data_IF_730786156006
#
_entry.id   IF_730786156006
#
_cell.length_a   1.000
_cell.length_b   1.000
_cell.length_c   1.000
_cell.angle_alpha   90.00
_cell.angle_beta   90.00
_cell.angle_gamma   90.00
#
_symmetry.space_group_name_H-M   'P 1'
#
loop_
_entity.id
_entity.type
_entity.pdbx_description
1 polymer ?
#
# COMPACT_ATOMS: atom_id res chain seq x y z
N UNK A 1 -28.02 18.82 9.11
CA UNK A 1 -27.97 17.08 8.94
C UNK A 1 -28.19 17.24 7.56
N UNK A 2 -28.41 17.30 6.51
CA UNK A 2 -28.79 17.11 5.23
C UNK A 2 -27.66 17.10 4.25
N UNK A 3 -26.70 18.33 4.60
CA UNK A 3 -25.60 18.76 3.80
C UNK A 3 -24.48 17.67 4.37
N UNK A 4 -24.08 17.66 5.68
CA UNK A 4 -23.16 16.50 6.01
C UNK A 4 -23.48 15.24 5.58
N UNK A 5 -25.02 14.68 5.20
CA UNK A 5 -25.07 13.26 4.51
C UNK A 5 -24.97 13.22 3.00
N UNK A 6 -25.08 14.69 2.51
CA UNK A 6 -24.42 14.65 0.74
C UNK A 6 -23.22 14.68 0.60
N UNK A 7 -22.08 15.41 1.65
CA UNK A 7 -20.94 15.48 1.62
C UNK A 7 -20.36 13.92 1.86
N UNK A 8 -20.24 12.94 2.93
CA UNK A 8 -20.39 11.92 3.24
C UNK A 8 -20.75 10.89 2.14
N UNK A 9 -21.52 11.15 0.97
CA UNK A 9 -22.02 9.69 -0.03
C UNK A 9 -21.08 10.32 -1.29
N UNK A 10 -20.74 11.17 -1.37
CA UNK A 10 -19.88 12.30 -2.43
C UNK A 10 -18.46 11.72 -2.13
N UNK A 11 -17.77 11.91 -0.67
CA UNK A 11 -16.63 11.19 -0.66
C UNK A 11 -16.62 10.21 -0.99
N UNK A 12 -17.70 9.18 -0.57
CA UNK A 12 -17.44 7.76 -0.78
C UNK A 12 -17.42 7.38 -2.34
N UNK A 13 -18.82 8.07 -3.24
CA UNK A 13 -18.41 8.27 -4.85
C UNK A 13 -17.07 8.52 -5.00
N UNK A 14 -16.55 9.37 -4.77
CA UNK A 14 -14.87 9.84 -5.07
C UNK A 14 -14.10 8.94 -4.69
N UNK A 15 -13.88 8.30 -3.42
CA UNK A 15 -12.99 7.65 -3.44
C UNK A 15 -13.32 6.06 -4.49
N UNK A 16 -14.25 5.47 -4.31
CA UNK A 16 -14.66 4.92 -5.29
C UNK A 16 -14.26 4.74 -6.35
N UNK A 17 -14.76 5.92 -7.16
CA UNK A 17 -14.46 6.23 -8.79
C UNK A 17 -12.64 6.12 -8.74
N UNK A 18 -12.14 6.54 -7.56
CA UNK A 18 -10.56 6.97 -7.42
C UNK A 18 -10.07 5.55 -7.75
N UNK A 19 -10.91 4.18 -6.87
CA UNK A 19 -10.12 3.17 -6.37
C UNK A 19 -10.64 1.90 -7.86
N UNK A 20 -11.72 2.43 -8.16
CA UNK A 20 -12.40 1.64 -9.63
C UNK A 20 -11.14 1.74 -10.86
N UNK A 21 -11.30 3.33 -11.00
CA UNK A 21 -9.78 4.13 -11.93
C UNK A 21 -8.64 3.47 -12.01
N UNK A 22 -8.25 3.13 -10.52
CA UNK A 22 -6.78 3.14 -10.38
C UNK A 22 -6.80 1.41 -10.71
N UNK A 23 -7.53 0.73 -9.91
CA UNK A 23 -7.49 -0.84 -10.48
C UNK A 23 -7.43 -1.11 -11.68
N UNK A 24 -8.34 -0.74 -12.40
CA UNK A 24 -8.58 -0.39 -14.36
C UNK A 24 -7.41 -0.25 -14.62
N UNK A 25 -6.64 0.96 -14.10
CA UNK A 25 -5.49 0.89 -15.27
C UNK A 25 -4.34 0.25 -15.05
N UNK A 26 -4.19 -0.20 -13.80
CA UNK A 26 -3.40 -0.87 -13.37
C UNK A 26 -3.30 -2.46 -13.92
N UNK A 27 -4.13 -2.82 -14.18
CA UNK A 27 -5.00 -4.21 -14.39
C UNK A 27 -4.61 -4.12 -15.78
N UNK A 28 -4.99 -2.86 -16.54
CA UNK A 28 -4.67 -3.10 -17.83
C UNK A 28 -2.89 -3.04 -18.21
N UNK A 29 -2.15 -1.74 -17.77
CA UNK A 29 -0.87 -1.76 -17.62
C UNK A 29 -0.26 -3.12 -17.69
N UNK A 30 -0.46 -3.74 -16.63
CA UNK A 30 0.14 -5.28 -16.34
C UNK A 30 0.29 -5.91 -17.27
N UNK A 31 -1.81 -6.45 -17.84
CA UNK A 31 -2.00 -7.05 -18.70
C UNK A 31 -1.28 -6.88 -20.28
N UNK A 32 -1.21 -5.64 -20.32
CA UNK A 32 -0.69 -5.05 -21.64
C UNK A 32 0.60 -5.00 -22.17
N UNK A 33 1.65 -5.44 -20.73
CA UNK A 33 3.23 -5.69 -21.02
C UNK A 33 3.29 -6.97 -20.92
N UNK A 34 2.48 -8.01 -20.16
CA UNK A 34 2.48 -9.24 -19.95
C UNK A 34 2.27 -10.28 -21.66
N UNK A 35 0.74 -9.85 -21.79
CA UNK A 35 0.36 -10.22 -22.98
C UNK A 35 0.28 -9.42 -24.91
N UNK A 36 -0.09 -10.65 -25.41
CA UNK A 36 -0.15 -9.65 -26.85
C UNK A 36 -1.73 -9.88 -27.59
N UNK A 37 -2.82 -9.54 -26.40
CA UNK A 37 -3.89 -9.62 -26.47
C UNK A 37 -4.68 -8.44 -27.35
N UNK A 38 -5.90 -8.59 -27.75
CA UNK A 38 -5.84 -7.42 -28.56
C UNK A 38 -6.09 -6.28 -27.39
N UNK A 39 -6.65 -5.28 -27.63
CA UNK A 39 -7.03 -3.96 -26.92
C UNK A 39 -8.37 -4.00 -26.38
N UNK A 40 -9.10 -4.04 -26.75
CA UNK A 40 -10.42 -4.70 -26.40
C UNK A 40 -10.81 -5.14 -25.42
N UNK A 41 -10.08 -6.75 -25.64
CA UNK A 41 -9.92 -7.38 -24.78
C UNK A 41 -9.15 -7.14 -23.55
N UNK A 42 -7.92 -6.74 -23.83
CA UNK A 42 -7.62 -6.18 -22.57
C UNK A 42 -8.23 -4.88 -21.68
N UNK A 43 -8.77 -4.11 -22.76
CA UNK A 43 -9.93 -3.30 -21.65
C UNK A 43 -10.91 -3.80 -21.27
N UNK A 44 -11.88 -4.84 -21.72
CA UNK A 44 -12.88 -5.56 -21.14
C UNK A 44 -12.55 -6.64 -19.69
N UNK A 45 -11.22 -6.79 -19.71
CA UNK A 45 -10.89 -7.51 -18.32
C UNK A 45 -10.23 -7.06 -17.33
N UNK A 46 -9.64 -5.50 -17.86
CA UNK A 46 -9.40 -4.91 -16.47
C UNK A 46 -10.77 -3.62 -15.69
N UNK A 47 -11.84 -3.78 -16.99
CA UNK A 47 -13.14 -3.34 -16.00
C UNK A 47 -13.78 -4.66 -15.59
N UNK A 48 -13.41 -5.59 -15.72
CA UNK A 48 -14.36 -6.74 -15.07
C UNK A 48 -13.35 -6.96 -13.54
N UNK A 49 -12.27 -6.97 -13.56
CA UNK A 49 -11.03 -7.21 -12.41
C UNK A 49 -11.10 -6.10 -11.28
N UNK A 50 -12.05 -4.48 -11.95
CA UNK A 50 -11.32 -3.21 -11.35
C UNK A 50 -13.03 -3.50 -10.51
N UNK A 51 -13.99 -3.86 -11.45
CA UNK A 51 -15.24 -4.16 -11.13
C UNK A 51 -15.05 -5.12 -9.73
N UNK A 52 -14.26 -6.45 -9.92
CA UNK A 52 -14.29 -7.28 -8.96
C UNK A 52 -13.63 -6.53 -7.51
N UNK A 53 -12.56 -6.05 -7.84
CA UNK A 53 -11.80 -5.73 -6.57
C UNK A 53 -12.53 -4.11 -6.48
N UNK A 54 -13.64 -2.97 -6.88
CA UNK A 54 -14.57 -2.16 -5.98
C UNK A 54 -15.14 -2.85 -5.29
N UNK A 55 -15.98 -3.67 -5.59
CA UNK A 55 -17.00 -5.01 -5.09
C UNK A 55 -16.47 -5.35 -3.80
N UNK A 56 -14.86 -6.12 -3.94
CA UNK A 56 -14.32 -6.70 -2.46
C UNK A 56 -13.48 -5.52 -1.56
N UNK A 57 -13.65 -4.02 -2.33
CA UNK A 57 -12.93 -3.32 -0.78
C UNK A 57 -14.16 -2.29 0.00
N UNK A 58 -15.54 -3.17 -0.94
CA UNK A 58 -16.77 -1.94 0.09
C UNK A 58 -17.26 -3.04 0.86
N UNK A 59 -17.18 -4.55 0.44
CA UNK A 59 -17.74 -5.37 1.10
C UNK A 59 -17.19 -5.74 2.77
N UNK A 60 -18.37 -5.98 3.53
CA UNK A 60 -18.59 -5.52 4.93
C UNK A 60 -17.40 -6.36 5.95
N UNK A 61 -16.77 -7.18 6.00
CA UNK A 61 -15.61 -8.32 6.56
C UNK A 61 -15.41 -9.35 5.90
N UNK A 62 -14.37 -9.21 5.70
CA UNK A 62 -13.82 -10.75 5.17
C UNK A 62 -12.36 -10.83 4.18
N UNK A 63 -11.91 -12.14 3.98
CA UNK A 63 -11.19 -12.14 3.32
C UNK A 63 -11.18 -11.70 1.85
N UNK A 64 -12.32 -11.53 1.17
CA UNK A 64 -12.66 -11.00 -0.24
C UNK A 64 -12.19 -9.31 -0.11
N UNK A 65 -12.42 -8.37 0.97
CA UNK A 65 -11.70 -7.46 1.17
C UNK A 65 -10.44 -6.92 1.12
N UNK A 66 -9.47 -7.78 2.60
CA UNK A 66 -8.18 -8.14 2.46
C UNK A 66 -7.90 -7.96 0.81
N UNK A 67 -8.00 -9.00 0.19
CA UNK A 67 -7.35 -9.23 -1.30
C UNK A 67 -7.33 -7.96 -1.69
N UNK A 68 -8.90 -7.68 -1.90
CA UNK A 68 -9.19 -6.52 -2.94
C UNK A 68 -8.18 -5.27 -2.73
N UNK A 69 -8.27 -4.61 -1.60
CA UNK A 69 -7.49 -3.90 -1.17
C UNK A 69 -6.13 -3.75 -0.59
N UNK A 70 -5.57 -5.10 -0.74
CA UNK A 70 -4.20 -5.34 -0.71
C UNK A 70 -3.78 -5.14 -1.86
N UNK A 71 -4.55 -5.68 -3.14
CA UNK A 71 -4.17 -5.56 -4.77
C UNK A 71 -3.92 -4.09 -5.21
N UNK A 72 -5.50 -3.09 -4.96
CA UNK A 72 -5.05 -1.96 -5.10
C UNK A 72 -3.98 -1.51 -4.53
N UNK A 73 -3.50 -1.37 -3.53
CA UNK A 73 -2.16 -0.67 -2.67
C UNK A 73 -1.14 -1.74 -3.23
N UNK A 74 -0.74 -2.68 -3.37
CA UNK A 74 -0.19 -3.35 -3.89
C UNK A 74 0.31 -2.93 -5.31
N UNK A 75 -0.47 -3.51 -6.11
CA UNK A 75 -0.45 -2.89 -7.73
C UNK A 75 -0.50 -1.54 -7.72
N UNK A 76 -0.71 -0.83 -7.19
CA UNK A 76 -0.27 1.02 -7.24
C UNK A 76 0.99 1.12 -6.79
N UNK A 77 1.68 0.83 -5.71
CA UNK A 77 3.02 0.57 -5.38
C UNK A 77 3.70 -0.07 -6.38
N UNK A 78 3.39 -1.05 -6.54
CA UNK A 78 4.60 -1.79 -7.94
C UNK A 78 4.82 -0.79 -8.75
N UNK A 79 3.57 -0.69 -9.81
CA UNK A 79 3.55 0.77 -10.71
C UNK A 79 4.61 1.88 -10.36
N UNK A 80 4.11 2.59 -9.05
CA UNK A 80 4.63 3.55 -8.70
C UNK A 80 6.41 3.57 -8.11
N UNK A 81 6.86 2.25 -7.67
CA UNK A 81 7.91 1.85 -7.42
C UNK A 81 9.03 1.48 -8.76
N UNK A 82 8.37 1.19 -9.89
CA UNK A 82 9.19 0.92 -10.98
C UNK A 82 9.12 2.02 -12.01
N UNK A 83 7.80 2.99 -11.97
CA UNK A 83 8.23 4.43 -13.07
C UNK A 83 9.41 5.32 -12.40
N UNK A 84 9.65 5.11 -11.09
CA UNK A 84 10.47 6.16 -10.30
C UNK A 84 12.26 6.12 -10.62
N UNK A 85 12.35 6.42 -11.50
CA UNK A 85 14.37 6.93 -10.70
C UNK A 85 15.22 6.23 -9.19
N UNK A 86 15.86 5.73 -9.39
CA UNK A 86 16.74 5.23 -8.20
C UNK A 86 16.66 6.53 -7.13
N UNK A 87 17.35 7.71 -7.45
CA UNK A 87 17.41 8.50 -6.34
C UNK A 87 16.22 9.14 -5.96
N UNK A 88 14.90 9.29 -6.69
CA UNK A 88 13.43 9.66 -6.37
C UNK A 88 12.73 9.18 -5.30
N UNK A 89 13.26 7.54 -5.99
CA UNK A 89 12.52 6.44 -5.13
C UNK A 89 13.08 6.31 -3.76
N UNK A 90 14.62 6.47 -3.65
CA UNK A 90 15.07 6.58 -2.41
C UNK A 90 14.85 7.73 -1.66
N UNK A 91 14.44 9.23 -1.85
CA UNK A 91 14.42 10.22 -1.20
C UNK A 91 12.97 10.15 -0.63
N UNK A 92 11.91 9.63 -1.93
CA UNK A 92 10.55 9.49 -1.29
C UNK A 92 10.09 8.55 -0.47
N UNK A 93 10.92 7.54 -0.31
CA UNK A 93 11.10 6.15 0.84
C UNK A 93 11.09 7.18 2.14
N UNK A 94 12.65 7.95 1.95
CA UNK A 94 13.19 8.14 3.31
C UNK A 94 12.21 8.96 3.69
N UNK A 95 11.25 10.36 2.85
CA UNK A 95 10.78 11.74 3.22
C UNK A 95 9.43 10.89 3.82
N UNK A 96 9.01 9.71 3.50
CA UNK A 96 7.24 9.17 4.01
C UNK A 96 8.08 8.96 5.49
N UNK A 97 9.12 7.56 5.26
CA UNK A 97 9.57 7.35 6.56
C UNK A 97 9.86 8.61 7.99
N UNK A 98 10.43 10.06 7.44
CA UNK A 98 10.54 10.57 8.26
C UNK A 98 9.45 11.12 8.31
N UNK A 99 8.43 11.49 7.58
CA UNK A 99 7.00 12.56 7.83
C UNK A 99 6.55 10.99 8.94
N UNK A 100 6.24 9.83 8.93
CA UNK A 100 5.67 9.23 9.80
C UNK A 100 6.11 9.27 11.34
N UNK A 101 7.72 9.49 11.58
CA UNK A 101 7.96 9.70 12.87
C UNK A 101 8.06 11.01 13.08
N UNK A 102 7.39 12.27 12.37
CA UNK A 102 7.17 13.81 12.98
C UNK A 102 5.68 13.79 13.44
N UNK A 103 5.22 13.12 12.29
CA UNK A 103 3.26 12.50 12.45
C UNK A 103 3.63 12.17 14.21
N UNK A 104 3.86 11.01 14.10
CA UNK A 104 3.48 10.31 15.68
C UNK A 104 4.29 11.61 16.43
N UNK A 105 4.97 11.82 16.51
CA UNK A 105 5.91 12.62 17.57
C UNK A 105 4.85 14.30 17.64
N UNK A 106 4.27 14.83 16.61
CA UNK A 106 3.61 16.05 16.71
C UNK A 106 2.09 15.75 17.08
N UNK A 107 1.63 14.35 17.83
CA UNK A 107 0.24 14.17 18.74
C UNK A 107 -0.81 14.71 17.68
N UNK A 108 -0.63 14.73 15.98
CA UNK A 108 -2.12 15.41 15.18
C UNK A 108 -2.77 13.86 15.04
N UNK A 109 -2.67 12.76 15.51
CA UNK A 109 -3.50 11.76 15.68
C UNK A 109 -4.45 11.31 16.68
N UNK A 110 -4.19 11.98 18.07
CA UNK A 110 -5.14 12.56 19.32
C UNK A 110 -6.81 12.65 18.39
N UNK A 111 -6.45 13.77 17.76
CA UNK A 111 -8.20 14.45 17.07
C UNK A 111 -8.53 13.28 16.13
N UNK A 112 -7.83 12.20 15.68
CA UNK A 112 -8.40 11.17 14.66
C UNK A 112 -8.89 9.68 15.76
N UNK A 113 -8.86 9.85 16.96
CA UNK A 113 -9.51 8.63 17.96
C UNK A 113 -11.13 9.03 17.46
N UNK A 114 -11.49 9.92 17.35
CA UNK A 114 -12.77 10.11 17.96
C UNK A 114 -13.46 10.34 16.62
N UNK A 115 -12.68 9.62 15.51
CA UNK A 115 -13.85 9.11 14.15
C UNK A 115 -13.80 7.97 14.02
N UNK A 116 -15.77 7.79 13.93
CA UNK A 116 -15.70 5.97 13.45
C UNK A 116 -15.07 5.22 12.28
N UNK A 117 -14.53 4.12 12.36
CA UNK A 117 -13.71 2.97 11.94
C UNK A 117 -14.36 2.81 11.00
N UNK A 118 -15.97 3.10 11.00
CA UNK A 118 -16.20 3.16 9.51
C UNK A 118 -16.74 3.83 8.46
N UNK A 119 -15.68 5.21 8.98
CA UNK A 119 -15.52 6.44 7.56
C UNK A 119 -14.43 6.39 7.24
N UNK A 120 -13.72 5.07 8.01
CA UNK A 120 -12.32 5.33 6.78
C UNK A 120 -12.47 3.58 6.23
N UNK A 121 -13.63 2.93 5.72
CA UNK A 121 -13.39 2.26 5.00
C UNK A 121 -13.08 2.16 3.55
N UNK A 122 -12.05 1.47 3.41
CA UNK A 122 -11.63 1.56 1.64
C UNK A 122 -10.14 2.13 2.12
N UNK A 123 -9.49 2.55 3.42
CA UNK A 123 -8.31 3.54 3.57
C UNK A 123 -7.50 2.20 5.03
N UNK A 124 -8.28 1.63 5.11
CA UNK A 124 -7.63 0.62 6.03
C UNK A 124 -8.24 -0.78 6.20
N UNK A 125 -7.41 -1.52 6.12
CA UNK A 125 -7.71 -2.99 5.76
C UNK A 125 -8.04 -3.98 7.14
N UNK A 126 -9.25 -3.90 7.68
CA UNK A 126 -9.06 -5.07 8.90
C UNK A 126 -9.44 -6.15 8.76
N UNK A 127 -8.76 -6.91 8.81
CA UNK A 127 -8.88 -8.42 9.35
C UNK A 127 -8.70 -9.48 10.57
N UNK A 128 -9.70 -9.78 11.19
CA UNK A 128 -9.48 -10.92 12.65
C UNK A 128 -8.45 -10.26 14.20
N UNK A 129 -8.96 -8.47 13.84
CA UNK A 129 -8.70 -7.96 14.89
C UNK A 129 -7.66 -6.71 15.04
N UNK A 130 -7.04 -7.52 12.94
CA UNK A 130 -5.95 -6.66 12.85
C UNK A 130 -5.74 -5.76 11.61
N UNK A 131 -5.60 -4.25 11.58
CA UNK A 131 -5.43 -3.53 11.24
C UNK A 131 -4.46 -2.15 10.56
N UNK A 132 -4.51 -2.66 9.23
CA UNK A 132 -3.07 -2.03 8.59
C UNK A 132 -3.91 -1.09 7.83
N UNK A 133 -2.87 -0.30 7.43
CA UNK A 133 -3.61 1.47 6.37
C UNK A 133 -3.01 0.65 4.99
N UNK A 134 -3.86 0.92 4.17
CA UNK A 134 -3.58 0.88 3.09
C UNK A 134 -2.17 1.50 2.18
N UNK A 135 -2.20 2.82 2.70
CA UNK A 135 -0.39 3.87 3.01
C UNK A 135 0.60 2.81 3.04
N UNK A 136 0.43 2.04 4.13
CA UNK A 136 1.43 1.03 4.83
C UNK A 136 2.20 -0.17 3.53
N UNK A 137 0.50 -0.92 3.21
CA UNK A 137 0.75 -1.89 1.74
C UNK A 137 1.38 -1.45 0.96
N UNK A 138 0.99 -0.17 0.50
CA UNK A 138 1.25 0.53 -0.65
C UNK A 138 2.82 0.61 -0.90
N UNK A 139 3.26 1.51 0.66
CA UNK A 139 4.95 1.78 0.49
C UNK A 139 5.52 0.64 0.87
N UNK A 140 4.68 -0.41 1.41
CA UNK A 140 5.58 -1.84 1.25
C UNK A 140 5.68 -2.77 -0.40
N UNK A 141 5.16 -2.16 -1.22
CA UNK A 141 5.19 -2.26 -2.52
C UNK A 141 6.17 -1.59 -3.21
N UNK A 142 6.02 -0.24 -2.85
CA UNK A 142 7.01 0.64 -3.70
C UNK A 142 8.49 0.43 -3.30
N UNK A 143 8.70 -0.23 -1.94
CA UNK A 143 10.26 -0.33 -1.72
C UNK A 143 10.21 -1.95 -2.19
N UNK A 144 9.96 -2.61 -2.15
CA UNK A 144 9.98 -4.20 -2.88
C UNK A 144 9.73 -4.04 -4.74
N UNK A 145 9.22 -3.43 -5.21
CA UNK A 145 9.43 -2.92 -6.41
C UNK A 145 10.69 -2.01 -6.81
N UNK A 146 11.29 -1.33 -5.90
CA UNK A 146 12.06 -0.65 -6.01
C UNK A 146 13.79 -1.14 -6.07
N UNK A 147 13.65 -2.29 -4.92
CA UNK A 147 14.86 -3.71 -5.06
C UNK A 147 14.76 -4.21 -6.07
N UNK A 148 13.71 -4.89 -6.62
CA UNK A 148 13.59 -5.63 -7.57
C UNK A 148 13.95 -5.32 -8.70
N UNK A 149 14.28 -3.34 -9.37
CA UNK A 149 14.06 -3.05 -10.64
C UNK A 149 15.39 -2.54 -10.56
N UNK A 150 15.81 -1.81 -9.34
CA UNK A 150 17.37 -1.23 -9.38
C UNK A 150 18.12 -1.85 -8.84
N UNK A 151 18.22 -3.32 -7.93
CA UNK A 151 18.82 -4.02 -7.33
C UNK A 151 18.91 -4.94 -7.73
N UNK A 152 18.18 -5.61 -8.25
CA UNK A 152 17.76 -7.22 -8.31
C UNK A 152 16.94 -8.32 -7.73
N UNK A 153 16.73 -9.19 -8.41
CA UNK A 153 15.80 -10.07 -7.91
C UNK A 153 16.51 -10.66 -6.68
N UNK A 154 17.88 -10.61 -6.46
CA UNK A 154 18.07 -11.43 -5.22
C UNK A 154 17.75 -10.75 -4.00
N UNK A 155 18.54 -8.98 -4.35
CA UNK A 155 18.00 -7.54 -3.16
C UNK A 155 16.45 -7.77 -3.26
N UNK A 156 15.61 -7.75 -3.85
CA UNK A 156 14.25 -8.33 -4.00
C UNK A 156 13.32 -9.45 -2.82
N UNK A 157 14.18 -10.41 -3.09
CA UNK A 157 13.89 -11.41 -2.01
C UNK A 157 14.53 -11.42 -0.17
N UNK A 158 15.58 -10.32 -0.26
CA UNK A 158 15.94 -9.94 0.61
C UNK A 158 14.90 -8.52 1.55
N UNK A 159 14.71 -7.96 0.64
CA UNK A 159 13.84 -7.16 1.21
C UNK A 159 12.72 -7.44 1.78
N UNK A 160 12.15 -8.20 0.92
CA UNK A 160 10.88 -8.96 1.37
C UNK A 160 11.06 -9.96 2.86
N UNK A 161 12.15 -10.54 3.07
CA UNK A 161 12.34 -10.95 4.57
C UNK A 161 12.47 -9.95 5.28
N UNK A 162 13.49 -8.79 4.97
CA UNK A 162 13.43 -7.68 5.78
C UNK A 162 12.30 -6.47 6.35
N UNK A 163 11.27 -6.39 5.16
CA UNK A 163 9.70 -6.60 5.33
C UNK A 163 9.30 -7.21 6.49
N UNK A 164 9.02 -8.27 6.32
CA UNK A 164 8.49 -9.21 7.25
C UNK A 164 9.11 -8.89 8.47
N UNK A 165 10.23 -9.12 8.98
CA UNK A 165 11.01 -9.01 10.34
C UNK A 165 10.82 -7.39 10.78
N UNK A 166 10.86 -6.40 10.19
CA UNK A 166 10.81 -4.88 10.65
C UNK A 166 9.69 -5.31 10.81
N UNK A 167 8.57 -5.48 10.15
CA UNK A 167 6.97 -5.77 10.27
C UNK A 167 6.67 -6.56 12.02
N UNK A 168 7.18 -7.39 12.30
CA UNK A 168 7.37 -8.49 13.87
C UNK A 168 7.52 -7.69 14.48
N UNK A 169 8.60 -6.93 14.31
CA UNK A 169 9.93 -6.15 15.52
C UNK A 169 8.60 -4.50 15.54
N UNK A 170 8.13 -4.05 14.67
CA UNK A 170 7.18 -3.26 15.10
C UNK A 170 5.90 -3.03 15.64
N UNK A 171 5.54 -4.51 15.64
CA UNK A 171 4.40 -5.12 16.65
C UNK A 171 4.86 -5.59 17.56
N UNK A 172 5.91 -5.91 18.06
CA UNK A 172 6.54 -6.46 19.32
C UNK A 172 6.82 -5.10 20.12
N UNK A 173 7.10 -4.12 19.25
CA UNK A 173 7.69 -2.66 19.91
C UNK A 173 6.33 -1.79 20.29
N UNK A 174 5.11 -2.09 19.11
CA UNK A 174 4.11 -1.44 19.72
C UNK A 174 3.06 -2.06 21.05
N UNK A 175 3.65 -3.24 21.56
CA UNK A 175 3.13 -3.84 22.62
C UNK A 175 3.66 -3.34 23.80
N UNK A 176 5.33 -2.23 23.90
CA UNK A 176 5.28 -1.93 24.73
C UNK A 176 5.40 -0.77 24.92
N UNK A 177 4.92 0.15 23.71
CA UNK A 177 5.11 1.55 23.56
C UNK A 177 3.72 2.13 23.25
N UNK A 178 3.04 3.23 23.95
CA UNK A 178 1.83 3.82 23.22
C UNK A 178 1.68 4.26 21.81
N UNK A 179 2.62 4.84 21.51
CA UNK A 179 2.83 5.54 20.03
C UNK A 179 4.03 5.34 19.23
N UNK A 180 4.10 4.35 18.52
CA UNK A 180 5.10 3.85 17.47
C UNK A 180 4.87 4.42 16.40
N UNK A 181 6.05 4.61 15.43
CA UNK A 181 5.78 5.14 14.19
C UNK A 181 6.31 3.48 13.05
N UNK A 182 5.82 2.95 12.71
CA UNK A 182 5.32 1.63 12.21
C UNK A 182 6.25 1.18 10.92
N UNK A 183 5.77 2.61 9.78
CA UNK A 183 6.26 2.63 8.84
C UNK A 183 7.94 2.34 8.66
N UNK A 184 8.40 3.33 9.54
CA UNK A 184 9.96 3.79 9.20
C UNK A 184 11.12 2.86 9.74
N UNK A 185 10.37 1.75 10.86
CA UNK A 185 10.89 0.33 11.15
C UNK A 185 10.78 -0.93 9.62
N UNK A 186 9.98 -0.74 9.43
CA UNK A 186 9.52 -1.88 8.14
C UNK A 186 10.69 -1.49 6.93
N UNK A 187 10.17 0.35 6.57
CA UNK A 187 11.08 0.31 5.30
C UNK A 187 12.47 0.26 5.88
N UNK A 188 13.10 0.60 6.48
CA UNK A 188 14.83 0.84 6.98
C UNK A 188 15.35 -0.63 6.57
N UNK A 189 14.10 -1.88 7.66
CA UNK A 189 14.55 -3.17 7.20
C UNK A 189 15.15 -3.86 6.03
N UNK A 190 13.98 -3.37 5.43
CA UNK A 190 13.87 -3.81 4.02
C UNK A 190 14.44 -3.09 3.14
N UNK A 191 15.18 -2.05 2.82
CA UNK A 191 16.24 -1.67 2.73
C UNK A 191 17.48 -1.62 2.57
N UNK A 192 17.43 -1.84 4.14
CA UNK A 192 18.96 -2.95 4.96
C UNK A 192 19.36 -3.78 4.45
N UNK A 193 18.26 -4.68 4.25
CA UNK A 193 18.71 -6.33 3.52
C UNK A 193 18.94 -6.08 2.25
N UNK A 194 17.98 -5.68 1.83
CA UNK A 194 18.35 -5.41 -0.02
C UNK A 194 19.86 -4.72 -0.28
N UNK A 195 20.22 -3.69 0.58
CA UNK A 195 22.06 -3.50 0.25
C UNK A 195 22.62 -4.12 0.79
N UNK A 196 22.48 -5.15 1.58
CA UNK A 196 23.42 -5.93 2.30
C UNK A 196 23.55 -7.08 1.33
N UNK A 197 22.15 -7.35 0.92
CA UNK A 197 22.01 -8.96 -0.23
C UNK A 197 23.07 -8.20 -1.13
N UNK A 198 22.68 -7.24 -2.21
CA UNK A 198 23.71 -6.05 -2.76
C UNK A 198 25.13 -6.21 -2.76
N UNK A 199 25.23 -6.34 -1.93
CA UNK A 199 26.75 -5.65 -1.73
C UNK A 199 27.50 -7.29 -1.47
N UNK A 200 26.75 -8.15 -1.14
CA UNK A 200 27.40 -9.43 -1.15
C UNK A 200 27.49 -9.86 -2.80
N UNK A 201 28.80 -9.61 -3.05
CA UNK A 201 28.78 -10.78 -4.69
C UNK A 201 28.42 -12.11 -4.33
N UNK A 202 27.44 -12.57 -4.93
CA UNK A 202 27.06 -14.25 -5.50
C UNK A 202 27.39 -14.81 -6.64
#
# INVERSE_FOLDING_TARGET
>A
MLWLIRFRRALAVIVSVVLFTTAVSVTFLLLFVSTSLGEELLAAVSILVGGMVLAGVFSRKGLFNVLAAAYVASASGVVFGSSLPFWTSLVLLAAVSVYDVVAVFKGHLKRLGDMDMAELRGLVVTFEGFSIGLGDLFFYSVVLSFSVNNLGWLPGIAASAGLIVGYLATIKLAETRPVFPGLPLTLLAAMGFAFISYLIPV
#
